data_IF_209419189007
#
_entry.id   IF_209419189007
#
_cell.length_a   1.000
_cell.length_b   1.000
_cell.length_c   1.000
_cell.angle_alpha   90.00
_cell.angle_beta   90.00
_cell.angle_gamma   90.00
#
_symmetry.space_group_name_H-M   'P 1'
#
loop_
_entity.id
_entity.type
_entity.pdbx_description
1 polymer ?
#
# COMPACT_ATOMS: atom_id res chain seq x y z
N UNK A 1 12.64 36.74 65.82
CA UNK A 1 13.21 35.98 65.48
C UNK A 1 11.63 34.88 64.77
N UNK A 2 11.50 35.05 64.05
CA UNK A 2 10.58 34.15 63.09
C UNK A 2 10.09 34.43 61.44
N UNK A 3 11.19 33.47 60.50
CA UNK A 3 10.88 33.79 59.17
C UNK A 3 10.02 32.52 58.42
N UNK A 4 9.46 33.29 58.46
CA UNK A 4 8.02 32.49 57.80
C UNK A 4 7.70 32.52 56.43
N UNK A 5 8.57 31.40 55.70
CA UNK A 5 8.88 31.28 54.19
C UNK A 5 7.74 30.57 53.38
N UNK A 6 7.34 31.65 52.56
CA UNK A 6 6.45 31.23 51.38
C UNK A 6 6.84 30.78 50.44
N UNK A 7 6.87 29.24 50.11
CA UNK A 7 6.95 28.54 49.15
C UNK A 7 5.27 28.84 47.98
N UNK A 8 5.14 28.52 46.85
CA UNK A 8 3.77 28.15 46.06
C UNK A 8 4.04 28.73 44.67
N UNK A 9 3.91 28.65 43.45
CA UNK A 9 4.17 27.10 43.07
C UNK A 9 4.58 26.94 41.73
N UNK A 10 4.75 26.60 40.77
CA UNK A 10 5.48 26.60 39.09
C UNK A 10 4.13 25.48 38.41
N UNK A 11 3.19 26.33 37.75
CA UNK A 11 1.71 25.94 37.09
C UNK A 11 2.80 25.31 35.69
N UNK A 12 3.18 24.21 35.70
CA UNK A 12 3.26 23.28 34.50
C UNK A 12 2.55 23.21 33.26
N UNK A 13 2.00 24.41 32.69
CA UNK A 13 1.08 24.02 31.76
C UNK A 13 1.35 22.72 30.67
N UNK A 14 0.57 21.86 30.58
CA UNK A 14 0.69 20.51 30.14
C UNK A 14 0.35 20.63 28.27
N UNK A 15 1.04 21.65 27.73
CA UNK A 15 0.41 21.45 26.13
C UNK A 15 0.47 19.96 25.31
N UNK A 16 -0.73 19.74 25.66
CA UNK A 16 -1.44 18.38 24.82
C UNK A 16 -0.77 18.59 23.15
N UNK A 17 0.16 18.14 22.81
CA UNK A 17 0.20 18.09 21.50
C UNK A 17 -0.66 17.06 20.86
N UNK A 18 -1.68 17.66 19.90
CA UNK A 18 -2.52 16.70 19.36
C UNK A 18 -1.68 15.98 17.87
N UNK A 19 -1.62 14.78 17.89
CA UNK A 19 -1.15 14.10 16.88
C UNK A 19 -1.81 14.85 15.51
N UNK A 20 -0.65 15.25 14.59
CA UNK A 20 -1.21 15.58 13.33
C UNK A 20 -2.51 14.28 12.54
N UNK A 21 -3.41 15.02 11.87
CA UNK A 21 -4.51 14.23 11.16
C UNK A 21 -3.81 14.11 10.01
N UNK A 22 -3.17 13.05 9.41
CA UNK A 22 -2.86 12.93 8.33
C UNK A 22 -3.98 12.72 7.32
N UNK A 23 -4.13 13.33 6.03
CA UNK A 23 -5.26 13.51 5.50
C UNK A 23 -4.99 12.05 4.20
N UNK A 24 -6.10 11.06 4.00
CA UNK A 24 -5.82 10.05 2.88
C UNK A 24 -5.09 10.70 1.62
N UNK A 25 -3.88 9.86 0.96
CA UNK A 25 -3.72 10.18 -0.27
C UNK A 25 -4.96 10.50 -1.31
N UNK A 26 -4.91 11.13 -2.32
CA UNK A 26 -5.85 11.35 -3.12
C UNK A 26 -5.45 10.43 -4.23
N UNK A 27 -6.57 9.91 -4.37
CA UNK A 27 -6.85 8.48 -5.32
C UNK A 27 -6.26 9.11 -6.81
N UNK A 28 -5.49 7.89 -7.16
CA UNK A 28 -5.35 7.98 -8.53
C UNK A 28 -6.50 8.29 -9.80
N UNK A 29 -6.15 9.31 -10.50
CA UNK A 29 -7.14 9.41 -11.34
C UNK A 29 -6.81 9.12 -12.88
N UNK A 30 -7.22 9.17 -13.86
CA UNK A 30 -7.19 8.55 -15.28
C UNK A 30 -6.72 10.04 -16.05
N UNK A 31 -5.61 10.46 -16.42
CA UNK A 31 -5.43 11.74 -17.09
C UNK A 31 -4.51 12.50 -16.17
N UNK A 32 -4.50 12.13 -14.88
CA UNK A 32 -3.47 12.85 -13.49
C UNK A 32 -2.41 12.76 -14.01
N UNK A 33 -1.50 13.09 -13.20
CA UNK A 33 0.19 13.47 -13.50
C UNK A 33 0.28 12.08 -12.09
N UNK A 34 1.47 11.37 -12.03
CA UNK A 34 2.04 10.54 -11.93
C UNK A 34 3.69 10.51 -11.46
N UNK A 35 3.72 10.28 -10.54
CA UNK A 35 5.67 10.53 -10.56
C UNK A 35 6.66 9.50 -11.49
N UNK A 36 7.47 10.17 -11.60
CA UNK A 36 8.27 9.91 -13.00
C UNK A 36 8.78 8.07 -12.75
N UNK A 37 9.08 7.94 -11.07
CA UNK A 37 9.17 6.62 -10.77
C UNK A 37 8.47 5.72 -10.69
N UNK A 38 7.07 6.20 -10.52
CA UNK A 38 5.98 5.15 -11.12
C UNK A 38 5.89 4.32 -12.21
N UNK A 39 7.23 4.50 -13.24
CA UNK A 39 6.93 3.93 -14.34
C UNK A 39 5.86 2.57 -14.22
N UNK A 40 5.32 1.90 -15.28
CA UNK A 40 4.69 0.75 -15.13
C UNK A 40 4.13 0.59 -13.79
N UNK A 41 4.10 1.32 -12.58
CA UNK A 41 2.94 0.93 -11.47
C UNK A 41 1.85 0.96 -11.79
N UNK A 42 0.61 -0.17 -11.72
CA UNK A 42 -0.27 -0.38 -11.33
C UNK A 42 -0.93 -0.08 -10.72
N UNK A 43 -2.62 0.10 -10.58
CA UNK A 43 -3.26 0.77 -9.49
C UNK A 43 -4.86 0.06 -9.33
N UNK A 44 -5.12 -0.21 -8.79
CA UNK A 44 -6.69 -0.45 -8.55
C UNK A 44 -7.48 0.50 -8.08
N UNK A 45 -8.60 0.76 -8.76
CA UNK A 45 -9.39 1.87 -8.41
C UNK A 45 -10.44 0.95 -7.40
N UNK A 46 -11.16 2.41 -6.58
CA UNK A 46 -12.29 2.16 -5.46
C UNK A 46 -13.36 1.11 -6.47
N UNK A 47 -13.84 0.46 -5.78
CA UNK A 47 -14.96 -0.58 -6.42
C UNK A 47 -14.84 -2.02 -7.36
N UNK A 48 -13.28 -1.98 -7.32
CA UNK A 48 -12.27 -3.37 -7.45
C UNK A 48 -12.19 -3.82 -9.21
N UNK A 49 -12.57 -3.08 -10.35
CA UNK A 49 -13.17 -3.25 -11.39
C UNK A 49 -12.16 -2.79 -12.35
N UNK A 50 -11.52 -0.99 -12.14
CA UNK A 50 -11.10 -0.53 -13.00
C UNK A 50 -9.69 -0.14 -12.44
N UNK A 51 -8.50 -0.53 -13.52
CA UNK A 51 -7.12 0.04 -12.88
C UNK A 51 -6.82 1.04 -14.00
N UNK A 52 -5.54 1.51 -13.41
CA UNK A 52 -4.79 2.62 -13.77
C UNK A 52 -3.14 2.10 -13.88
N UNK A 53 -2.75 2.57 -14.96
CA UNK A 53 -1.36 2.05 -15.18
C UNK A 53 -0.54 3.67 -15.45
N UNK A 54 0.10 4.07 -14.67
CA UNK A 54 1.22 5.15 -14.94
C UNK A 54 2.28 5.08 -16.11
N UNK A 55 2.05 5.38 -17.13
CA UNK A 55 2.68 5.77 -18.42
C UNK A 55 3.75 6.89 -18.62
N UNK A 56 4.85 6.22 -18.72
CA UNK A 56 5.98 7.52 -18.67
C UNK A 56 5.81 7.89 -19.75
N UNK A 57 6.04 9.89 -19.62
CA UNK A 57 5.82 10.39 -20.69
C UNK A 57 7.42 11.51 -20.87
N UNK A 58 7.94 11.73 -22.23
CA UNK A 58 9.60 11.85 -22.07
C UNK A 58 9.27 13.41 -21.85
N UNK A 59 10.29 13.85 -20.79
CA UNK A 59 10.77 14.92 -20.32
C UNK A 59 9.83 15.57 -19.30
N UNK A 60 8.19 14.70 -18.86
CA UNK A 60 7.41 15.24 -18.02
C UNK A 60 6.57 14.36 -17.19
N UNK A 61 6.29 14.67 -15.64
CA UNK A 61 5.66 13.73 -15.22
C UNK A 61 5.02 12.12 -16.11
N UNK A 62 4.81 11.18 -15.57
CA UNK A 62 4.07 10.13 -16.13
C UNK A 62 2.41 10.74 -16.25
N UNK A 63 1.80 10.20 -16.81
CA UNK A 63 0.33 9.63 -16.56
C UNK A 63 -0.56 8.37 -16.34
N UNK A 64 -1.37 8.93 -15.23
CA UNK A 64 -2.44 7.47 -14.67
C UNK A 64 -3.13 6.98 -16.19
N UNK A 65 -2.88 5.98 -16.58
CA UNK A 65 -3.90 5.91 -17.92
C UNK A 65 -4.95 4.52 -17.30
N UNK A 66 -6.11 4.11 -18.17
CA UNK A 66 -6.94 2.95 -17.57
C UNK A 66 -6.32 2.36 -18.69
N UNK A 67 -6.63 0.73 -17.62
CA UNK A 67 -5.66 -0.43 -18.31
C UNK A 67 -7.35 -1.43 -18.69
N UNK A 68 -7.25 -1.80 -19.80
CA UNK A 68 -8.17 -2.55 -20.32
C UNK A 68 -7.98 -4.62 -19.55
N UNK A 69 -8.86 -4.64 -19.18
CA UNK A 69 -8.97 -6.07 -18.67
C UNK A 69 -9.35 -7.36 -19.35
N UNK A 70 -8.55 -8.49 -19.96
CA UNK A 70 -7.41 -8.73 -18.83
C UNK A 70 -6.08 -8.64 -19.07
N UNK A 71 -5.50 -7.96 -18.41
CA UNK A 71 -3.98 -7.39 -18.62
C UNK A 71 -2.85 -8.66 -17.99
N UNK A 72 -1.99 -8.58 -18.99
CA UNK A 72 -0.52 -9.55 -18.21
C UNK A 72 -0.29 -8.86 -16.76
N UNK A 73 0.28 -10.20 -15.65
CA UNK A 73 0.45 -10.17 -14.59
C UNK A 73 1.47 -9.09 -14.61
N UNK A 74 1.51 -7.74 -13.29
CA UNK A 74 2.26 -6.37 -13.52
C UNK A 74 3.04 -7.00 -12.00
N UNK A 75 4.35 -6.59 -12.52
CA UNK A 75 4.96 -6.51 -11.26
C UNK A 75 5.70 -5.51 -10.46
N UNK A 76 4.66 -4.52 -10.58
CA UNK A 76 4.65 -3.38 -9.36
C UNK A 76 3.45 -2.60 -9.23
N UNK A 77 3.14 -2.56 -8.25
CA UNK A 77 1.46 -2.21 -7.50
C UNK A 77 1.28 -0.54 -7.05
N UNK A 78 0.63 -0.14 -6.50
CA UNK A 78 0.80 1.01 -5.53
C UNK A 78 -0.45 0.82 -4.94
N UNK A 79 -0.70 0.74 -3.71
CA UNK A 79 -1.65 0.58 -2.59
C UNK A 79 -1.61 2.34 -1.98
N UNK A 80 -2.61 3.44 -1.79
CA UNK A 80 -2.68 4.44 -1.80
C UNK A 80 -3.61 5.06 -0.60
N UNK A 81 -3.95 4.15 0.66
CA UNK A 81 -4.55 4.78 1.65
C UNK A 81 -5.71 3.74 1.45
N UNK A 82 -6.40 3.82 0.49
CA UNK A 82 -8.06 2.94 0.49
C UNK A 82 -6.76 1.29 0.18
N UNK A 83 -7.49 0.10 0.52
CA UNK A 83 -6.61 -1.38 0.32
C UNK A 83 -7.50 -1.78 -1.27
N UNK A 84 -6.45 -1.79 -1.88
CA UNK A 84 -6.61 -2.99 -3.18
C UNK A 84 -6.38 -4.02 -2.88
N UNK A 85 -7.31 -4.88 -3.97
CA UNK A 85 -7.59 -6.35 -3.66
C UNK A 85 -7.02 -6.99 -5.17
N UNK A 86 -5.85 -7.72 -5.26
CA UNK A 86 -5.47 -8.28 -6.21
C UNK A 86 -5.64 -9.83 -6.49
N UNK A 87 -5.61 -10.58 -7.81
CA UNK A 87 -5.89 -11.74 -7.55
C UNK A 87 -4.46 -12.82 -8.09
N UNK A 88 -3.89 -13.73 -7.72
CA UNK A 88 -3.03 -14.24 -8.09
C UNK A 88 -3.27 -15.37 -9.13
N UNK A 89 -2.73 -16.32 -9.37
CA UNK A 89 -2.88 -17.38 -10.13
C UNK A 89 -3.70 -18.45 -9.70
N UNK A 90 -4.50 -18.69 -8.70
CA UNK A 90 -5.25 -19.56 -8.21
C UNK A 90 -6.86 -18.79 -9.13
N UNK A 91 -6.86 -17.94 -9.27
CA UNK A 91 -7.96 -17.50 -10.71
C UNK A 91 -7.44 -17.24 -11.85
N UNK A 92 -8.29 -16.69 -12.86
CA UNK A 92 -7.91 -16.96 -14.45
C UNK A 92 -7.48 -15.26 -14.16
N UNK A 93 -6.75 -15.29 -15.27
CA UNK A 93 -6.04 -13.48 -15.66
C UNK A 93 -5.71 -12.91 -14.36
N UNK A 94 -4.41 -13.63 -14.02
CA UNK A 94 -4.21 -13.14 -12.58
C UNK A 94 -3.74 -11.83 -12.79
N UNK A 95 -3.41 -10.78 -11.69
CA UNK A 95 -3.05 -9.61 -11.44
C UNK A 95 -1.96 -9.62 -11.75
N UNK A 96 -1.44 -10.54 -10.37
CA UNK A 96 0.24 -10.87 -10.22
C UNK A 96 0.98 -12.23 -10.22
N UNK A 97 2.20 -12.15 -10.24
CA UNK A 97 2.39 -13.79 -9.61
C UNK A 97 3.35 -13.74 -8.25
N UNK A 98 3.08 -15.03 -8.01
CA UNK A 98 3.43 -15.54 -6.99
C UNK A 98 5.11 -15.57 -6.78
N UNK A 99 5.91 -14.86 -5.60
CA UNK A 99 7.41 -15.27 -5.81
C UNK A 99 7.50 -13.80 -4.43
N UNK A 100 9.07 -13.53 -4.44
CA UNK A 100 9.14 -12.58 -3.69
C UNK A 100 8.72 -11.02 -3.74
N UNK A 101 8.38 -10.14 -3.02
CA UNK A 101 7.86 -9.02 -3.48
C UNK A 101 8.41 -8.10 -1.86
N UNK A 102 8.81 -6.93 -2.37
CA UNK A 102 8.93 -6.10 -1.22
C UNK A 102 8.21 -4.86 -1.71
N UNK A 103 7.53 -4.38 -0.29
CA UNK A 103 6.67 -3.15 -0.03
C UNK A 103 7.59 -2.48 0.21
N UNK A 104 7.36 -1.06 -0.52
CA UNK A 104 7.91 -0.14 0.34
C UNK A 104 7.46 1.30 0.68
N UNK A 105 6.91 1.98 1.96
CA UNK A 105 6.11 2.53 2.03
C UNK A 105 6.76 4.23 1.76
N UNK A 106 5.41 4.57 1.26
CA UNK A 106 5.94 6.09 0.54
C UNK A 106 5.57 7.08 1.49
N UNK A 107 5.32 7.22 2.89
CA UNK A 107 5.79 7.99 4.42
C UNK A 107 6.14 7.46 5.05
N UNK A 108 7.18 8.15 5.83
CA UNK A 108 7.33 7.19 7.24
C UNK A 108 6.89 6.73 7.99
N UNK A 109 5.71 7.17 8.29
CA UNK A 109 4.28 6.62 9.18
C UNK A 109 3.90 5.44 8.60
N UNK A 110 3.68 5.08 7.32
CA UNK A 110 2.81 4.15 6.55
C UNK A 110 3.79 2.83 7.04
N UNK A 111 2.62 1.80 7.62
CA UNK A 111 2.67 0.87 7.73
C UNK A 111 2.23 0.09 6.62
N UNK A 112 2.87 -1.05 5.91
CA UNK A 112 2.78 -1.46 4.46
C UNK A 112 1.90 -2.82 5.17
N UNK A 113 0.69 -3.71 4.30
CA UNK A 113 0.08 -4.80 4.93
C UNK A 113 -0.35 -5.68 4.11
N UNK A 114 -0.31 -6.77 4.04
CA UNK A 114 -0.98 -7.84 2.97
C UNK A 114 -1.59 -8.97 3.60
N UNK A 115 -2.60 -9.44 3.23
CA UNK A 115 -3.47 -10.33 3.26
C UNK A 115 -3.92 -11.66 2.58
N UNK A 116 -3.57 -12.41 2.43
CA UNK A 116 -3.13 -13.47 1.32
C UNK A 116 -4.25 -14.59 1.64
N UNK A 117 -5.29 -15.27 0.67
CA UNK A 117 -5.75 -16.29 0.39
C UNK A 117 -5.31 -17.02 -0.46
N UNK A 118 -4.93 -18.40 -0.55
CA UNK A 118 -5.12 -19.26 -1.48
C UNK A 118 -5.88 -20.63 -1.47
N UNK A 119 -5.64 -21.20 -3.00
CA UNK A 119 -6.78 -22.04 -3.13
C UNK A 119 -6.13 -23.67 -2.70
N UNK A 120 -6.52 -24.14 -1.87
CA UNK A 120 -6.23 -25.70 -1.75
C UNK A 120 -7.07 -26.63 -2.47
N UNK A 121 -8.08 -26.65 -2.93
CA UNK A 121 -9.41 -27.48 -3.32
C UNK A 121 -10.21 -26.50 -4.51
N UNK A 122 -10.78 -27.41 -5.33
CA UNK A 122 -11.95 -27.38 -5.92
C UNK A 122 -13.01 -26.48 -4.86
N UNK A 123 -13.32 -24.96 -4.80
CA UNK A 123 -14.15 -24.18 -3.42
C UNK A 123 -13.34 -24.40 -2.57
N UNK A 124 -12.41 -24.56 -2.50
CA UNK A 124 -12.04 -24.68 -0.77
C UNK A 124 -10.85 -23.61 -0.59
N UNK A 125 -10.37 -22.66 0.28
CA UNK A 125 -9.61 -21.64 0.51
C UNK A 125 -8.92 -22.16 1.87
N UNK A 126 -7.66 -21.64 1.61
CA UNK A 126 -6.77 -21.75 3.24
C UNK A 126 -7.09 -20.92 4.25
N UNK A 127 -6.44 -20.91 5.00
CA UNK A 127 -6.41 -19.71 6.18
C UNK A 127 -6.14 -18.88 5.61
N UNK A 128 -6.43 -17.31 6.30
CA UNK A 128 -5.48 -15.70 5.84
C UNK A 128 -4.19 -16.17 6.15
N UNK A 129 -3.63 -15.48 5.77
CA UNK A 129 -2.00 -15.29 6.33
C UNK A 129 -1.55 -13.54 5.96
N UNK A 130 -1.68 -13.18 7.10
CA UNK A 130 -1.36 -11.48 7.24
C UNK A 130 0.17 -11.50 7.41
N UNK A 131 0.40 -10.64 6.84
CA UNK A 131 1.78 -9.70 6.72
C UNK A 131 1.93 -8.35 6.69
N UNK A 132 2.83 -7.85 7.88
CA UNK A 132 2.74 -6.53 8.21
C UNK A 132 4.29 -5.84 8.52
N UNK A 133 4.40 -4.86 8.14
CA UNK A 133 5.70 -4.32 8.61
C UNK A 133 5.80 -3.28 9.42
N UNK A 134 6.98 -2.46 9.52
CA UNK A 134 7.01 -1.70 10.73
C UNK A 134 6.74 -0.11 10.23
N UNK A 135 6.42 0.71 10.86
CA UNK A 135 5.81 2.47 10.35
C UNK A 135 7.36 2.48 9.44
N UNK A 136 7.41 2.68 8.23
CA UNK A 136 8.63 3.46 7.92
C UNK A 136 9.35 2.34 7.25
N UNK A 137 9.03 0.74 7.40
CA UNK A 137 10.21 0.18 6.78
C UNK A 137 9.50 -0.81 5.69
N UNK A 138 10.48 -0.88 5.06
CA UNK A 138 9.86 -2.06 3.72
C UNK A 138 9.03 -3.16 4.50
N UNK A 139 8.36 -3.63 4.27
CA UNK A 139 7.83 -5.23 4.18
C UNK A 139 8.84 -6.23 2.98
N UNK A 140 9.19 -7.45 3.54
CA UNK A 140 9.02 -8.47 2.71
C UNK A 140 8.51 -9.35 3.10
N UNK A 141 7.50 -9.50 1.92
CA UNK A 141 6.95 -11.21 1.57
C UNK A 141 6.81 -11.67 0.39
N UNK A 142 6.62 -12.90 0.63
CA UNK A 142 6.35 -14.63 -0.28
C UNK A 142 4.58 -13.92 -0.55
N UNK A 143 4.59 -13.61 -1.76
CA UNK A 143 2.97 -13.54 -2.63
C UNK A 143 3.05 -15.00 -3.06
N UNK A 144 1.69 -16.27 -2.12
CA UNK A 144 2.26 -17.17 -2.18
C UNK A 144 1.48 -18.04 -3.67
N UNK A 145 1.79 -19.20 -4.05
CA UNK A 145 1.29 -19.94 -4.53
C UNK A 145 0.08 -19.98 -4.75
N UNK A 146 -0.25 -20.79 -6.18
CA UNK A 146 -2.09 -20.69 -5.87
C UNK A 146 -2.58 -19.78 -5.30
N UNK A 147 -2.56 -18.35 -5.43
CA UNK A 147 -2.91 -17.23 -4.17
C UNK A 147 -4.04 -16.75 -5.17
N UNK A 148 -5.20 -17.24 -4.08
CA UNK A 148 -6.81 -16.73 -4.70
C UNK A 148 -7.02 -15.06 -4.97
N UNK A 149 -6.59 -14.44 -3.91
CA UNK A 149 -6.72 -13.00 -3.57
C UNK A 149 -6.06 -12.60 -2.47
N UNK A 150 -5.50 -11.42 -2.97
CA UNK A 150 -4.16 -10.89 -1.87
C UNK A 150 -4.83 -8.93 -1.94
N UNK A 151 -4.93 -8.89 -0.38
CA UNK A 151 -5.50 -7.93 -0.41
C UNK A 151 -4.38 -6.58 0.20
N UNK A 152 -4.04 -5.63 -0.55
CA UNK A 152 -2.80 -4.98 0.06
C UNK A 152 -2.81 -3.58 0.21
N UNK A 153 -2.64 -3.08 1.70
CA UNK A 153 -3.08 -1.97 2.55
C UNK A 153 -1.71 -1.14 3.00
N UNK A 154 -2.01 -0.08 3.12
CA UNK A 154 -1.10 1.38 3.59
C UNK A 154 -0.81 1.76 2.18
N UNK A 155 -0.31 2.88 1.92
CA UNK A 155 0.42 3.91 0.95
C UNK A 155 1.74 3.62 0.88
N UNK A 156 1.79 2.43 -0.32
CA UNK A 156 3.13 1.94 -0.47
C UNK A 156 3.39 1.14 -1.81
N UNK A 157 4.70 1.64 -2.20
CA UNK A 157 4.56 1.00 -3.47
C UNK A 157 5.42 -0.80 -3.33
N UNK A 158 4.24 -1.18 -3.95
CA UNK A 158 4.64 -3.02 -3.99
C UNK A 158 5.52 -3.55 -5.29
N UNK A 159 6.77 -3.94 -5.41
CA UNK A 159 7.39 -4.27 -6.62
C UNK A 159 8.02 -5.94 -6.32
N UNK A 160 7.67 -6.87 -7.30
CA UNK A 160 8.16 -8.09 -7.45
C UNK A 160 9.63 -7.92 -7.44
N UNK A 161 10.27 -8.86 -6.67
CA UNK A 161 12.07 -8.88 -6.44
C UNK A 161 12.06 -9.93 -7.73
N UNK A 162 13.12 -9.40 -8.39
CA UNK A 162 13.64 -9.68 -9.96
C UNK A 162 13.13 -11.29 -10.46
N UNK A 163 12.70 -11.39 -11.43
CA UNK A 163 12.39 -12.75 -12.29
C UNK A 163 14.13 -13.45 -12.76
#
# INVERSE_FOLDING_TARGET
>A
MRRCGALIAAVAAALASAAPAHADAPVPQAGAPCPQDFADVMTQLPGGADFLVCQAVPDQPGRWAPVVTPFDPASRWLSYGPEITLHGQGFRNPNLRSGQWTATPLDPATECAADQVTVVSAGVLAPLVHSQGQPGQPLRLDVLPKLFTIVLSGECLWSQEGE
#
